data_IF_163520469791
#
_entry.id   IF_163520469791
#
_cell.length_a   1.000
_cell.length_b   1.000
_cell.length_c   1.000
_cell.angle_alpha   90.00
_cell.angle_beta   90.00
_cell.angle_gamma   90.00
#
_symmetry.space_group_name_H-M   'P 1'
#
loop_
_entity.id
_entity.type
_entity.pdbx_description
1 polymer ?
#
# COMPACT_ATOMS: atom_id res chain seq x y z
N UNK A 1 -6.97 -18.76 5.42
CA UNK A 1 -5.45 -17.94 5.89
C UNK A 1 -5.75 -16.54 5.16
N UNK A 2 -5.63 -15.12 6.31
CA UNK A 2 -6.05 -14.17 6.33
C UNK A 2 -4.85 -13.71 5.04
N UNK A 3 -5.20 -12.62 4.41
CA UNK A 3 -3.91 -12.08 3.27
C UNK A 3 -4.16 -10.71 3.97
N UNK A 4 -2.92 -10.16 4.20
CA UNK A 4 -2.61 -9.39 4.46
C UNK A 4 -1.96 -8.06 3.01
N UNK A 5 -2.86 -6.94 3.21
CA UNK A 5 -2.39 -5.88 2.54
C UNK A 5 -1.67 -4.90 2.66
N UNK A 6 -0.81 -4.30 2.23
CA UNK A 6 -0.04 -2.99 2.03
C UNK A 6 -0.20 -2.21 0.82
N UNK A 7 -0.26 -0.70 1.30
CA UNK A 7 -0.26 0.15 0.01
C UNK A 7 0.89 0.89 -0.26
N UNK A 8 1.84 0.89 -1.05
CA UNK A 8 2.77 1.09 -1.54
C UNK A 8 2.52 2.81 -2.41
N UNK A 9 3.06 3.67 -2.03
CA UNK A 9 2.88 5.00 -2.68
C UNK A 9 4.27 5.11 -4.11
N UNK A 10 4.61 4.78 -4.87
CA UNK A 10 6.08 4.90 -5.83
C UNK A 10 6.20 6.17 -6.62
N UNK A 11 6.96 7.10 -6.15
CA UNK A 11 7.89 8.11 -6.94
C UNK A 11 6.74 9.17 -6.34
N UNK A 12 6.32 9.05 -5.04
CA UNK A 12 5.65 10.03 -5.05
C UNK A 12 3.90 10.28 -5.11
N UNK A 13 3.81 9.92 -6.45
CA UNK A 13 2.70 9.91 -7.12
C UNK A 13 2.23 8.66 -7.98
N UNK A 14 3.28 8.56 -8.65
CA UNK A 14 3.35 7.90 -10.41
C UNK A 14 2.08 6.25 -10.19
N UNK A 15 2.49 5.44 -9.27
CA UNK A 15 2.18 4.42 -9.09
C UNK A 15 1.81 4.17 -7.93
N UNK A 16 0.34 3.93 -7.47
CA UNK A 16 -0.12 3.55 -6.12
C UNK A 16 -0.22 1.87 -6.32
N UNK A 17 0.81 0.99 -5.05
CA UNK A 17 0.66 -0.55 -5.72
C UNK A 17 0.19 -1.23 -4.43
N UNK A 18 -1.08 -2.06 -4.23
CA UNK A 18 -1.51 -2.75 -3.82
C UNK A 18 -0.49 -4.29 -3.28
N UNK A 19 0.02 -3.96 -2.40
CA UNK A 19 0.76 -5.54 -2.27
C UNK A 19 0.08 -6.79 -1.34
N UNK A 20 -0.14 -7.65 -2.14
CA UNK A 20 -0.76 -9.04 -1.10
C UNK A 20 0.49 -9.67 -0.27
N UNK A 21 0.17 -9.90 0.81
CA UNK A 21 0.97 -10.87 1.64
C UNK A 21 0.11 -12.31 1.88
N UNK A 22 1.20 -12.99 1.88
CA UNK A 22 0.60 -14.66 2.57
C UNK A 22 1.81 -15.01 3.85
N UNK A 23 0.90 -15.26 4.79
CA UNK A 23 1.99 -15.44 5.65
C UNK A 23 2.62 -17.11 5.75
N UNK A 24 4.12 -17.40 5.65
CA UNK A 24 4.73 -18.94 5.42
C UNK A 24 5.70 -18.68 6.95
N UNK A 25 5.35 -19.59 7.66
CA UNK A 25 6.28 -19.53 8.81
C UNK A 25 7.01 -18.49 9.53
N UNK A 26 6.02 -17.82 9.56
CA UNK A 26 6.71 -16.18 10.51
C UNK A 26 7.29 -15.39 9.55
N UNK A 27 6.91 -15.52 8.26
CA UNK A 27 7.97 -14.88 7.46
C UNK A 27 6.57 -13.86 6.09
N UNK A 28 5.99 -12.60 6.08
CA UNK A 28 5.07 -12.32 5.43
C UNK A 28 5.93 -12.45 4.10
N UNK A 29 5.55 -13.14 2.62
CA UNK A 29 5.82 -13.42 1.03
C UNK A 29 4.90 -12.59 0.49
N UNK A 30 5.25 -11.35 -0.16
CA UNK A 30 4.82 -10.56 -1.06
C UNK A 30 4.29 -11.63 -2.50
N UNK A 31 3.30 -11.56 -2.66
CA UNK A 31 2.71 -12.84 -3.77
C UNK A 31 1.89 -11.97 -4.50
N UNK A 32 2.02 -10.73 -4.89
CA UNK A 32 1.68 -10.16 -6.35
C UNK A 32 1.72 -8.49 -5.77
N UNK A 33 1.25 -7.96 -7.10
CA UNK A 33 1.34 -6.36 -7.34
C UNK A 33 -0.19 -6.17 -8.16
N UNK A 34 -0.99 -5.07 -7.55
CA UNK A 34 -1.76 -4.52 -8.47
C UNK A 34 -1.72 -3.22 -8.32
N UNK A 35 -2.51 -2.25 -9.35
CA UNK A 35 -2.49 -1.13 -9.59
C UNK A 35 -3.66 -0.61 -8.27
N UNK A 36 -3.35 0.05 -7.06
CA UNK A 36 -4.85 0.63 -6.18
C UNK A 36 -5.98 1.28 -6.76
N UNK A 37 -6.71 0.44 -6.26
CA UNK A 37 -8.42 1.34 -6.44
C UNK A 37 -8.43 2.24 -6.26
N UNK A 38 -9.42 3.08 -6.55
CA UNK A 38 -9.57 4.46 -6.01
C UNK A 38 -9.89 5.13 -4.75
N UNK A 39 -10.24 3.78 -3.58
CA UNK A 39 -10.51 3.89 -2.58
C UNK A 39 -8.98 3.68 -1.94
N UNK A 40 -7.77 3.17 -2.41
CA UNK A 40 -6.92 2.76 -1.92
C UNK A 40 -6.06 4.16 -2.25
N UNK A 41 -5.97 4.86 -3.43
CA UNK A 41 -5.43 6.05 -3.58
C UNK A 41 -5.99 6.85 -2.83
N UNK A 42 -6.84 7.38 -2.30
CA UNK A 42 -7.43 8.40 -1.86
C UNK A 42 -6.88 8.46 -0.41
N UNK A 43 -7.10 7.19 0.36
CA UNK A 43 -5.97 6.63 1.72
C UNK A 43 -4.44 6.72 1.57
N UNK A 44 -4.20 6.85 0.37
CA UNK A 44 -2.49 7.19 0.39
C UNK A 44 -2.72 8.55 0.22
N UNK A 45 -3.52 8.99 -0.62
CA UNK A 45 -3.07 10.77 -0.46
C UNK A 45 -3.36 11.20 0.90
N UNK A 46 -4.61 11.17 1.52
CA UNK A 46 -4.90 11.62 2.91
C UNK A 46 -3.65 11.46 3.92
N UNK A 47 -2.77 10.04 3.73
CA UNK A 47 -1.77 10.17 4.88
C UNK A 47 -0.79 10.85 4.25
N UNK A 48 -0.52 11.06 2.88
CA UNK A 48 0.46 12.04 2.36
C UNK A 48 0.30 13.59 3.10
N UNK A 49 -0.68 13.82 2.66
CA UNK A 49 -0.91 15.27 2.54
C UNK A 49 -0.82 15.13 4.53
N UNK A 50 -1.77 14.62 5.16
CA UNK A 50 -1.10 14.63 6.86
C UNK A 50 0.05 14.73 7.31
N UNK A 51 1.16 13.60 6.72
CA UNK A 51 2.68 13.86 6.88
C UNK A 51 3.27 15.09 6.34
N UNK A 52 2.80 15.85 5.09
CA UNK A 52 3.36 17.11 4.99
C UNK A 52 2.64 17.88 5.74
N UNK A 53 1.77 17.96 6.00
CA UNK A 53 1.03 19.51 6.74
C UNK A 53 2.19 19.43 8.03
N UNK A 54 3.19 19.05 8.83
CA UNK A 54 3.76 18.78 9.86
C UNK A 54 5.10 19.55 10.01
N UNK A 55 4.82 20.45 8.48
CA UNK A 55 6.76 21.25 8.46
C UNK A 55 6.16 22.40 8.71
#
# INVERSE_FOLDING_TARGET
>A
MPRAVSISCALGFLAVLTVAHAGRGGAARVIGFRHASRQEKELCDAWLENEFDGR
#
